data_IF_177379521236
#
_entry.id   IF_177379521236
#
_cell.length_a   1.000
_cell.length_b   1.000
_cell.length_c   1.000
_cell.angle_alpha   90.00
_cell.angle_beta   90.00
_cell.angle_gamma   90.00
#
_symmetry.space_group_name_H-M   'P 1'
#
loop_
_entity.id
_entity.type
_entity.pdbx_description
1 polymer ?
#
# COMPACT_ATOMS: atom_id res chain seq x y z
N UNK A 1 57.11 35.84 -32.26
CA UNK A 1 55.63 35.40 -32.60
C UNK A 1 55.40 34.36 -31.61
N UNK A 2 54.72 34.44 -30.37
CA UNK A 2 53.70 33.36 -29.94
C UNK A 2 53.27 32.49 -30.77
N UNK A 3 53.35 31.22 -30.25
CA UNK A 3 51.95 30.68 -30.61
C UNK A 3 52.39 29.50 -29.72
N UNK A 4 51.89 29.14 -28.14
CA UNK A 4 51.77 27.72 -27.57
C UNK A 4 51.30 26.46 -28.24
N UNK A 5 52.17 25.75 -28.08
CA UNK A 5 51.18 24.09 -27.99
C UNK A 5 50.81 23.87 -27.01
N UNK A 6 49.79 23.97 -26.16
CA UNK A 6 49.35 23.47 -25.25
C UNK A 6 49.20 22.06 -25.34
N UNK A 7 49.67 21.08 -25.08
CA UNK A 7 49.54 19.27 -24.91
C UNK A 7 48.80 19.57 -23.80
N UNK A 8 47.65 19.47 -24.16
CA UNK A 8 46.72 18.96 -23.20
C UNK A 8 46.91 17.24 -22.50
N UNK A 9 47.90 17.17 -21.40
CA UNK A 9 48.17 15.54 -20.94
C UNK A 9 46.70 14.80 -21.14
N UNK A 10 46.53 14.19 -22.30
CA UNK A 10 45.35 12.79 -22.53
C UNK A 10 45.82 12.25 -21.51
N UNK A 11 45.20 11.81 -19.79
CA UNK A 11 45.64 11.11 -19.01
C UNK A 11 43.86 10.66 -18.61
N UNK A 12 43.69 10.05 -19.41
CA UNK A 12 42.47 9.16 -19.49
C UNK A 12 42.74 7.67 -19.65
N UNK A 13 44.14 7.05 -19.55
CA UNK A 13 44.67 5.85 -19.16
C UNK A 13 44.10 5.34 -17.96
N UNK A 14 43.18 4.70 -18.23
CA UNK A 14 42.75 3.42 -16.84
C UNK A 14 44.14 3.14 -16.79
N UNK A 15 44.63 3.76 -15.34
CA UNK A 15 45.84 3.44 -14.71
C UNK A 15 45.22 1.90 -13.87
N UNK A 16 46.29 0.86 -14.44
CA UNK A 16 46.39 -0.74 -14.02
C UNK A 16 46.93 -0.63 -12.41
N UNK A 17 45.96 -1.10 -11.22
CA UNK A 17 46.46 -0.69 -10.07
C UNK A 17 47.94 -1.69 -10.08
N UNK A 18 49.02 -0.47 -9.49
CA UNK A 18 50.48 -1.48 -9.89
C UNK A 18 50.69 -1.85 -8.31
N UNK A 19 50.07 -0.84 -6.93
CA UNK A 19 50.07 -1.22 -6.14
C UNK A 19 49.01 -2.53 -5.15
N UNK A 20 50.02 -3.64 -4.52
CA UNK A 20 48.76 -4.47 -3.82
C UNK A 20 47.94 -4.47 -2.89
N UNK A 21 47.79 -3.15 -2.43
CA UNK A 21 46.63 -2.89 -2.07
C UNK A 21 45.61 -2.37 -3.00
N UNK A 22 45.72 -2.21 -4.04
CA UNK A 22 45.00 -1.37 -4.46
C UNK A 22 44.41 -2.39 -5.82
N UNK A 23 45.56 -3.39 -6.28
CA UNK A 23 45.71 -4.63 -6.82
C UNK A 23 44.78 -5.38 -6.69
N UNK A 24 44.62 -5.57 -4.59
CA UNK A 24 43.54 -6.65 -3.87
C UNK A 24 42.24 -6.17 -4.04
N UNK A 25 42.30 -4.35 -4.21
CA UNK A 25 40.82 -4.02 -4.04
C UNK A 25 40.09 -4.71 -5.05
N UNK A 26 41.13 -4.24 -5.99
CA UNK A 26 40.37 -4.36 -7.68
C UNK A 26 39.68 -5.93 -8.08
N UNK A 27 40.41 -6.74 -7.55
CA UNK A 27 40.46 -8.27 -7.75
C UNK A 27 39.28 -8.55 -6.92
N UNK A 28 38.50 -7.98 -5.55
CA UNK A 28 37.37 -7.91 -4.58
C UNK A 28 36.33 -7.28 -5.27
N UNK A 29 36.35 -6.23 -5.79
CA UNK A 29 35.68 -5.48 -6.49
C UNK A 29 34.98 -6.18 -8.00
N UNK A 30 35.83 -6.71 -8.39
CA UNK A 30 35.47 -7.83 -9.41
C UNK A 30 34.68 -8.97 -9.58
N UNK A 31 34.88 -9.59 -8.07
CA UNK A 31 34.30 -10.84 -7.49
C UNK A 31 33.29 -10.76 -7.08
N UNK A 32 32.99 -8.93 -6.65
CA UNK A 32 31.61 -8.57 -6.04
C UNK A 32 30.69 -8.06 -6.77
N UNK A 33 31.38 -7.65 -7.94
CA UNK A 33 30.32 -7.19 -9.42
C UNK A 33 30.23 -8.52 -9.81
N UNK A 34 30.15 -9.51 -9.99
CA UNK A 34 30.54 -10.46 -10.90
C UNK A 34 29.24 -11.17 -9.81
N UNK A 35 29.31 -11.21 -8.42
CA UNK A 35 27.98 -11.89 -7.75
C UNK A 35 27.20 -10.66 -8.22
N UNK A 36 27.12 -9.60 -8.16
CA UNK A 36 25.81 -8.84 -8.00
C UNK A 36 25.06 -8.26 -9.25
N UNK A 37 25.89 -9.12 -10.19
CA UNK A 37 25.62 -9.02 -11.57
C UNK A 37 24.30 -10.47 -11.37
N UNK A 38 24.82 -11.44 -11.16
CA UNK A 38 24.03 -12.72 -10.67
C UNK A 38 22.88 -12.58 -9.44
N UNK A 39 23.16 -12.04 -8.96
CA UNK A 39 22.38 -11.76 -7.48
C UNK A 39 21.02 -12.14 -7.81
N UNK A 40 20.53 -12.88 -7.35
CA UNK A 40 18.49 -13.45 -7.62
C UNK A 40 17.72 -12.81 -6.08
N UNK A 41 18.75 -13.07 -4.91
CA UNK A 41 18.40 -12.59 -3.42
C UNK A 41 18.97 -11.70 -2.82
N UNK A 42 18.41 -10.85 -1.91
CA UNK A 42 18.51 -10.15 -1.13
C UNK A 42 20.19 -11.13 -0.10
N UNK A 43 21.16 -10.28 0.02
CA UNK A 43 22.25 -10.59 0.77
C UNK A 43 23.05 -11.74 0.39
N UNK A 44 22.58 -12.27 -0.97
CA UNK A 44 23.76 -13.66 -1.70
C UNK A 44 25.10 -13.21 -1.57
N UNK A 45 25.04 -11.62 -2.00
CA UNK A 45 26.62 -10.98 -2.48
C UNK A 45 26.95 -10.25 -0.85
N UNK A 46 26.98 -10.57 0.23
CA UNK A 46 27.23 -10.03 1.59
C UNK A 46 28.53 -10.19 2.05
N UNK A 47 28.70 -11.36 1.92
CA UNK A 47 30.51 -12.42 1.71
C UNK A 47 31.36 -11.55 1.11
N UNK A 48 30.95 -10.74 -0.38
CA UNK A 48 31.91 -10.40 -0.83
C UNK A 48 31.91 -8.93 -1.17
N UNK A 49 31.30 -8.08 -0.30
CA UNK A 49 30.94 -6.88 0.13
C UNK A 49 31.58 -6.91 1.65
N UNK A 50 31.23 -7.58 2.08
CA UNK A 50 32.55 -7.27 3.60
C UNK A 50 33.84 -8.30 3.61
N UNK A 51 34.11 -8.67 2.33
CA UNK A 51 35.64 -9.02 2.01
C UNK A 51 36.59 -7.46 1.68
N UNK A 52 35.44 -7.03 0.56
CA UNK A 52 35.83 -5.60 0.08
C UNK A 52 35.98 -4.63 0.67
N UNK A 53 34.83 -4.49 2.04
CA UNK A 53 35.00 -3.23 2.92
C UNK A 53 36.15 -3.82 4.23
N UNK A 54 36.66 -4.95 4.20
CA UNK A 54 37.46 -5.14 5.21
C UNK A 54 39.13 -4.92 4.70
N UNK A 55 39.31 -4.99 3.25
CA UNK A 55 40.41 -4.74 2.13
C UNK A 55 40.48 -2.90 1.91
N UNK A 56 39.46 -2.08 2.03
CA UNK A 56 38.98 -0.68 1.83
C UNK A 56 39.87 -0.47 3.29
N UNK A 57 39.61 -1.12 4.88
CA UNK A 57 40.02 -0.67 5.73
C UNK A 57 41.18 -0.73 6.07
N UNK A 58 41.82 -1.76 5.44
CA UNK A 58 43.46 -2.29 5.33
C UNK A 58 43.94 -1.38 4.11
N UNK A 59 43.55 -1.04 3.10
CA UNK A 59 44.27 -0.31 2.54
C UNK A 59 44.12 1.37 3.20
N UNK A 60 43.18 1.75 4.16
CA UNK A 60 43.25 2.91 4.76
C UNK A 60 44.54 2.83 5.92
N UNK A 61 44.46 1.97 6.59
CA UNK A 61 45.76 1.73 7.48
C UNK A 61 46.60 1.85 6.52
N UNK A 62 47.22 1.31 5.57
CA UNK A 62 48.18 1.69 4.99
C UNK A 62 48.53 2.81 4.09
N UNK A 63 47.61 4.44 4.56
CA UNK A 63 47.92 5.54 4.23
C UNK A 63 47.39 5.62 2.76
N UNK A 64 46.52 5.11 1.85
CA UNK A 64 46.19 4.78 0.64
C UNK A 64 45.12 5.93 0.99
N UNK A 65 44.98 7.61 -0.42
CA UNK A 65 43.48 8.08 -0.25
C UNK A 65 42.45 7.63 -0.38
N UNK A 66 41.38 7.93 -0.39
CA UNK A 66 39.84 7.76 -0.66
C UNK A 66 40.02 7.40 -2.18
N UNK A 67 40.61 8.70 -2.81
CA UNK A 67 40.63 8.52 -4.29
C UNK A 67 41.54 7.48 -4.61
N UNK A 68 42.31 7.15 -4.35
CA UNK A 68 43.01 5.73 -5.02
C UNK A 68 42.73 4.61 -4.52
N UNK A 69 41.81 4.44 -3.56
CA UNK A 69 40.75 3.29 -3.03
C UNK A 69 39.90 3.79 -4.48
N UNK A 70 39.16 4.47 -4.12
CA UNK A 70 37.79 4.35 -5.01
C UNK A 70 38.51 3.90 -6.62
N UNK A 71 39.65 4.58 -7.06
CA UNK A 71 39.71 4.46 -8.72
C UNK A 71 40.51 2.92 -8.71
N UNK A 72 40.88 2.04 -7.28
CA UNK A 72 41.34 0.72 -7.35
C UNK A 72 39.73 0.20 -7.52
N UNK A 73 38.67 0.17 -6.71
CA UNK A 73 36.96 -0.44 -6.82
C UNK A 73 36.65 -0.53 -8.37
N UNK A 74 36.82 1.00 -8.85
CA UNK A 74 36.08 1.69 -10.24
C UNK A 74 36.57 0.91 -11.26
N UNK A 75 38.19 0.39 -11.58
CA UNK A 75 39.06 -0.17 -12.40
C UNK A 75 38.35 -1.84 -11.98
N UNK A 76 38.59 -2.19 -10.98
CA UNK A 76 38.06 -3.31 -10.68
C UNK A 76 36.40 -3.67 -11.26
N UNK A 77 35.49 -3.08 -10.99
CA UNK A 77 33.94 -2.96 -11.37
C UNK A 77 34.03 -2.69 -12.96
N UNK A 78 34.63 -1.57 -13.70
CA UNK A 78 35.21 -1.55 -15.21
C UNK A 78 35.59 -2.67 -15.80
N UNK A 79 36.58 -3.47 -14.96
CA UNK A 79 36.80 -4.74 -15.51
C UNK A 79 36.17 -5.86 -16.35
N UNK A 80 35.09 -5.71 -15.45
CA UNK A 80 34.02 -7.21 -15.97
C UNK A 80 32.88 -6.16 -16.72
N UNK A 81 32.00 -6.67 -18.15
CA UNK A 81 31.65 -6.12 -18.83
C UNK A 81 29.75 -6.01 -17.81
N UNK A 82 28.67 -5.74 -18.33
CA UNK A 82 27.32 -5.75 -17.82
C UNK A 82 27.06 -4.43 -16.56
N UNK A 83 26.24 -4.37 -16.34
CA UNK A 83 24.94 -3.25 -15.63
C UNK A 83 24.70 -3.95 -14.70
N UNK A 84 24.95 -3.84 -13.38
CA UNK A 84 24.79 -4.12 -11.74
C UNK A 84 23.30 -4.07 -11.90
N UNK A 85 22.42 -2.62 -12.09
CA UNK A 85 21.24 -2.69 -12.61
C UNK A 85 20.25 -3.26 -12.99
N UNK A 86 20.89 -3.55 -14.18
CA UNK A 86 19.92 -5.10 -14.86
C UNK A 86 20.06 -6.67 -14.00
N UNK A 87 20.75 -6.85 -13.33
CA UNK A 87 20.81 -7.43 -12.30
C UNK A 87 19.57 -8.46 -12.25
N UNK A 88 19.08 -9.57 -11.67
CA UNK A 88 17.95 -10.35 -11.24
C UNK A 88 17.35 -9.53 -10.46
N UNK A 89 18.19 -9.69 -9.39
CA UNK A 89 17.64 -8.88 -8.04
C UNK A 89 17.26 -7.51 -8.27
N UNK A 90 17.99 -6.86 -8.98
CA UNK A 90 17.64 -5.04 -9.07
C UNK A 90 16.34 -5.31 -9.97
N UNK A 91 16.22 -5.92 -10.80
CA UNK A 91 15.09 -5.78 -11.72
C UNK A 91 13.58 -6.13 -10.87
N UNK A 92 14.19 -7.25 -10.14
CA UNK A 92 12.70 -7.99 -8.68
C UNK A 92 12.66 -6.86 -8.05
N UNK A 93 13.63 -6.06 -7.16
CA UNK A 93 13.55 -4.63 -6.45
C UNK A 93 12.81 -3.51 -7.31
N UNK A 94 12.95 -3.05 -8.52
CA UNK A 94 12.57 -2.46 -8.95
C UNK A 94 11.13 -2.63 -9.68
N UNK A 95 10.74 -3.56 -9.77
CA UNK A 95 9.30 -4.37 -10.29
C UNK A 95 8.68 -4.28 -8.98
N UNK A 96 8.97 -4.28 -7.81
CA UNK A 96 8.16 -4.62 -6.21
C UNK A 96 7.90 -3.02 -6.27
N UNK A 97 8.95 -1.77 -6.51
CA UNK A 97 9.18 -0.92 -6.01
C UNK A 97 7.70 -0.22 -7.39
N UNK A 98 7.71 -0.07 -8.25
CA UNK A 98 6.67 -0.10 -8.78
C UNK A 98 5.49 -0.68 -8.67
N UNK A 99 5.36 -2.02 -8.36
CA UNK A 99 4.14 -2.08 -8.25
C UNK A 99 3.59 -1.86 -6.60
N UNK A 100 4.41 -1.57 -5.54
CA UNK A 100 3.91 -1.29 -4.56
C UNK A 100 3.84 0.43 -4.76
N UNK A 101 3.95 1.37 -5.36
CA UNK A 101 3.91 2.68 -6.03
C UNK A 101 2.59 2.66 -6.31
N UNK A 102 1.94 1.36 -7.40
CA UNK A 102 0.28 1.66 -7.98
C UNK A 102 -0.58 1.35 -6.78
N UNK A 103 -0.20 0.29 -5.74
CA UNK A 103 -0.80 0.20 -4.83
C UNK A 103 -1.04 1.33 -4.16
N UNK A 104 0.15 2.07 -3.56
CA UNK A 104 -0.08 2.86 -2.23
C UNK A 104 -0.88 3.89 -2.13
N UNK A 105 -1.83 4.35 -3.35
CA UNK A 105 -3.12 5.14 -3.14
C UNK A 105 -4.18 4.03 -1.97
N UNK A 106 -4.62 2.87 -2.57
CA UNK A 106 -5.61 2.08 -2.25
C UNK A 106 -4.64 1.78 -1.00
N UNK A 107 -3.74 1.66 -0.40
CA UNK A 107 -3.42 1.04 0.63
C UNK A 107 -3.33 2.63 2.13
N UNK A 108 -3.25 3.81 1.25
CA UNK A 108 -3.73 4.93 1.87
C UNK A 108 -5.04 5.63 2.63
N UNK A 109 -5.50 4.69 1.05
CA UNK A 109 -7.46 5.54 1.76
C UNK A 109 -8.16 4.10 2.58
N UNK A 110 -7.27 3.08 2.65
CA UNK A 110 -7.32 2.13 3.59
C UNK A 110 -7.34 2.53 5.15
N UNK A 111 -6.21 2.90 5.03
CA UNK A 111 -5.45 3.34 6.56
C UNK A 111 -6.15 4.50 6.83
N UNK A 112 -6.80 5.32 5.83
CA UNK A 112 -7.75 6.92 6.28
C UNK A 112 -8.88 6.17 6.78
N UNK A 113 -9.65 5.15 6.15
CA UNK A 113 -11.14 4.63 6.77
C UNK A 113 -10.66 3.62 7.75
N UNK A 114 -9.45 3.12 8.25
CA UNK A 114 -9.35 2.28 9.28
C UNK A 114 -8.08 1.96 9.85
N UNK A 115 -8.11 3.31 10.72
CA UNK A 115 -6.39 3.40 10.89
C UNK A 115 -6.00 2.82 11.69
N UNK A 116 -7.19 1.72 12.71
CA UNK A 116 -6.57 0.68 13.78
C UNK A 116 -6.09 -0.72 12.95
N UNK A 117 -6.55 -0.48 12.05
CA UNK A 117 -6.23 -2.08 10.77
C UNK A 117 -4.53 -2.24 10.08
N UNK A 118 -4.12 -1.31 10.20
CA UNK A 118 -2.92 -1.90 10.33
C UNK A 118 -1.73 -3.04 9.71
N UNK A 119 -2.40 -4.09 10.45
CA UNK A 119 -2.48 -5.96 10.38
C UNK A 119 -2.81 -6.03 8.97
N UNK A 120 -3.75 -5.62 8.28
CA UNK A 120 -4.14 -5.91 7.16
C UNK A 120 -3.70 -5.50 6.10
N UNK A 121 -2.98 -4.78 5.63
CA UNK A 121 -1.65 -4.09 4.75
C UNK A 121 -1.15 -5.75 3.87
N UNK A 122 -0.88 -6.48 4.62
CA UNK A 122 0.00 -7.73 3.45
C UNK A 122 -1.35 -8.08 2.87
N UNK A 123 -2.37 -8.28 3.59
CA UNK A 123 -3.64 -8.62 2.54
C UNK A 123 -4.29 -8.06 1.23
N UNK A 124 -4.41 -6.61 1.53
CA UNK A 124 -4.40 -5.96 0.39
C UNK A 124 -3.12 -5.94 -0.56
N UNK A 125 -2.37 -5.90 -0.57
CA UNK A 125 -0.97 -6.10 -1.60
C UNK A 125 -1.33 -7.45 -2.53
N UNK A 126 -2.15 -8.66 -1.50
CA UNK A 126 -1.83 -9.84 -2.13
C UNK A 126 -2.79 -9.31 -3.75
N UNK A 127 -2.45 -10.71 -4.89
CA UNK A 127 -3.20 -10.56 -6.27
C UNK A 127 -2.87 -9.04 -6.85
N UNK A 128 -2.06 -8.52 -6.89
CA UNK A 128 -1.64 -7.50 -7.52
C UNK A 128 -0.88 -7.24 -8.69
N UNK A 129 -1.48 -7.22 -9.91
CA UNK A 129 -0.38 -7.19 -11.15
C UNK A 129 -0.74 -8.96 -11.53
N UNK A 130 -0.92 -9.27 -11.40
CA UNK A 130 -1.10 -10.56 -12.22
C UNK A 130 -1.05 -10.97 -13.17
N UNK A 131 -1.00 -12.42 -14.20
CA UNK A 131 -1.01 -12.48 -15.75
C UNK A 131 -2.15 -11.83 -16.29
N UNK A 132 -3.56 -12.08 -15.82
CA UNK A 132 -5.10 -11.96 -15.83
C UNK A 132 -5.03 -10.45 -15.52
N UNK A 133 -4.89 -10.07 -14.43
CA UNK A 133 -4.90 -8.74 -14.19
C UNK A 133 -3.88 -7.72 -14.50
N UNK A 134 -3.23 -6.93 -15.52
CA UNK A 134 -1.83 -6.24 -15.73
C UNK A 134 -1.87 -4.86 -14.74
N UNK A 135 -1.33 -4.64 -13.66
CA UNK A 135 -1.11 -3.78 -13.41
C UNK A 135 -2.62 -3.17 -12.25
N UNK A 136 -3.39 -4.69 -11.87
CA UNK A 136 -4.88 -4.19 -11.07
C UNK A 136 -4.57 -5.27 -10.06
N UNK A 137 -5.89 -5.44 -9.20
CA UNK A 137 -6.10 -6.45 -8.52
C UNK A 137 -6.98 -7.70 -9.04
N UNK A 138 -7.03 -8.70 -9.42
CA UNK A 138 -7.64 -9.95 -9.55
C UNK A 138 -8.94 -10.10 -8.34
N UNK A 139 -9.84 -9.82 -8.96
CA UNK A 139 -10.95 -10.54 -8.23
C UNK A 139 -11.12 -12.37 -7.49
N UNK A 140 -11.94 -12.12 -6.57
CA UNK A 140 -12.09 -13.82 -6.35
C UNK A 140 -13.15 -13.49 -5.09
N UNK A 141 -14.23 -15.19 -4.70
CA UNK A 141 -15.19 -15.16 -4.24
C UNK A 141 -14.02 -15.63 -3.20
N UNK A 142 -14.56 -14.59 -2.12
CA UNK A 142 -14.15 -14.15 -0.46
C UNK A 142 -14.05 -13.27 -0.10
N UNK A 143 -13.18 -12.59 -1.36
CA UNK A 143 -12.84 -10.98 -0.88
C UNK A 143 -14.30 -9.84 -0.81
N UNK A 144 -13.68 -8.68 -0.35
CA UNK A 144 -15.19 -7.66 -0.90
C UNK A 144 -14.14 -6.54 -1.13
N UNK A 145 -15.11 -5.37 -1.20
CA UNK A 145 -14.52 -4.21 -1.68
C UNK A 145 -15.40 -3.26 -0.52
N UNK A 146 -15.02 -2.40 -0.40
CA UNK A 146 -15.23 -1.04 0.62
C UNK A 146 -16.10 -1.00 -0.93
N UNK A 147 -17.17 -0.13 -0.24
CA UNK A 147 -18.09 0.81 -0.72
C UNK A 147 -18.57 2.26 -0.25
N UNK A 148 -19.26 2.03 0.75
CA UNK A 148 -19.38 3.70 1.62
C UNK A 148 -19.66 3.47 2.97
N UNK A 149 -20.28 4.20 3.66
CA UNK A 149 -20.01 4.81 5.22
C UNK A 149 -21.82 5.57 5.30
N UNK A 150 -22.06 5.24 5.74
CA UNK A 150 -23.53 6.24 6.73
C UNK A 150 -23.65 5.92 7.97
N UNK A 151 -24.00 7.17 8.22
CA UNK A 151 -24.17 7.04 9.59
C UNK A 151 -25.54 7.21 10.94
N UNK A 152 -26.26 6.53 10.92
CA UNK A 152 -28.03 6.30 11.36
C UNK A 152 -28.10 6.14 12.87
N UNK A 153 -28.97 7.12 13.19
CA UNK A 153 -29.58 7.08 14.78
C UNK A 153 -30.15 5.94 15.02
N UNK A 154 -30.02 5.44 15.84
CA UNK A 154 -31.32 4.20 16.49
C UNK A 154 -31.34 5.49 17.63
N UNK A 155 -33.19 5.43 17.77
CA UNK A 155 -34.05 5.77 18.54
C UNK A 155 -34.12 5.01 19.55
N UNK A 156 -34.46 5.41 21.18
CA UNK A 156 -34.79 4.20 21.92
C UNK A 156 -36.48 3.83 21.70
N UNK A 157 -36.34 2.43 21.86
CA UNK A 157 -37.92 1.54 21.67
C UNK A 157 -38.48 1.51 23.46
N UNK A 158 -37.81 1.86 24.20
CA UNK A 158 -38.63 1.84 25.02
C UNK A 158 -38.51 3.37 26.09
N UNK A 159 -39.47 3.55 26.96
CA UNK A 159 -39.10 4.64 28.14
C UNK A 159 -38.06 4.39 28.80
N UNK A 160 -37.63 3.88 29.01
CA UNK A 160 -36.20 3.55 30.11
C UNK A 160 -35.10 3.48 29.26
N UNK A 161 -34.97 3.55 28.19
CA UNK A 161 -33.92 3.85 27.35
C UNK A 161 -33.44 5.82 27.13
N UNK A 162 -32.31 6.22 27.67
CA UNK A 162 -32.66 7.37 27.71
C UNK A 162 -32.27 8.63 26.60
N UNK A 163 -31.34 8.09 26.13
CA UNK A 163 -31.03 8.68 24.63
C UNK A 163 -30.73 8.00 23.63
N UNK A 164 -30.92 8.57 21.97
CA UNK A 164 -30.60 8.34 20.73
C UNK A 164 -29.42 8.07 20.77
N UNK A 165 -28.83 6.69 20.04
CA UNK A 165 -27.49 6.39 19.92
C UNK A 165 -26.95 5.81 18.33
N UNK A 166 -25.79 6.83 17.83
CA UNK A 166 -25.57 6.28 16.73
C UNK A 166 -24.51 5.51 16.02
N UNK A 167 -25.01 4.91 15.22
CA UNK A 167 -24.26 3.24 14.71
C UNK A 167 -23.85 4.00 13.11
N UNK A 168 -22.71 3.50 13.42
CA UNK A 168 -21.67 3.55 11.58
C UNK A 168 -21.91 2.29 10.85
N UNK A 169 -22.79 2.62 9.44
CA UNK A 169 -22.80 1.32 8.65
C UNK A 169 -21.78 1.30 7.27
N UNK A 170 -21.27 0.14 7.51
CA UNK A 170 -19.86 0.48 6.12
C UNK A 170 -20.68 -1.15 5.26
N UNK A 171 -20.95 -0.36 3.82
CA UNK A 171 -21.06 -0.96 3.14
C UNK A 171 -19.94 -1.56 2.06
N UNK A 172 -19.84 -3.08 1.64
CA UNK A 172 -18.92 -3.71 1.01
C UNK A 172 -19.76 -4.76 -0.11
N UNK A 173 -19.33 -4.20 -1.06
CA UNK A 173 -19.73 -5.46 -2.35
C UNK A 173 -18.37 -6.79 -2.46
N UNK A 174 -19.16 -7.98 -2.36
CA UNK A 174 -18.19 -8.87 -2.51
C UNK A 174 -17.32 -8.95 -4.25
N UNK A 175 -16.19 -9.26 -3.85
CA UNK A 175 -15.10 -9.33 -5.22
C UNK A 175 -15.83 -10.67 -5.97
N UNK A 176 -15.75 -10.37 -7.57
CA UNK A 176 -16.03 -10.94 -8.44
C UNK A 176 -15.18 -11.69 -9.16
N UNK A 177 -15.12 -13.03 -9.26
CA UNK A 177 -14.36 -13.72 -9.33
C UNK A 177 -13.98 -13.41 -11.40
N UNK A 178 -12.54 -13.15 -11.84
CA UNK A 178 -12.78 -12.91 -13.54
C UNK A 178 -12.15 -11.54 -13.24
N UNK A 179 -13.09 -10.95 -12.78
CA UNK A 179 -13.10 -9.15 -13.04
C UNK A 179 -11.63 -8.51 -12.00
N UNK A 180 -11.22 -7.73 -13.04
CA UNK A 180 -10.10 -6.98 -12.53
C UNK A 180 -10.37 -5.39 -12.05
N UNK A 181 -9.72 -5.43 -10.46
CA UNK A 181 -10.13 -3.92 -10.08
C UNK A 181 -8.76 -3.05 -10.18
N UNK A 182 -9.09 -1.70 -11.05
CA UNK A 182 -7.79 -0.78 -10.93
C UNK A 182 -7.74 -0.47 -9.50
N UNK A 183 -6.21 -0.30 -9.07
CA UNK A 183 -6.04 0.83 -7.99
C UNK A 183 -6.89 2.03 -7.97
N UNK A 184 -7.02 2.63 -7.01
CA UNK A 184 -7.94 3.69 -6.74
C UNK A 184 -6.69 4.58 -7.70
N UNK A 185 -6.95 5.23 -8.99
CA UNK A 185 -5.83 6.19 -9.53
C UNK A 185 -6.51 7.06 -10.43
N UNK A 186 -7.84 7.08 -10.89
CA UNK A 186 -8.86 7.98 -11.47
C UNK A 186 -9.65 7.37 -12.59
N UNK A 187 -10.85 8.42 -13.37
CA UNK A 187 -11.69 8.19 -13.56
C UNK A 187 -11.86 6.60 -15.12
N UNK A 188 -11.73 6.02 -14.62
CA UNK A 188 -11.89 4.72 -15.89
C UNK A 188 -12.58 3.87 -14.68
N UNK A 189 -12.88 3.88 -13.53
CA UNK A 189 -13.32 3.05 -12.28
C UNK A 189 -15.03 3.65 -12.39
N UNK A 190 -15.47 4.54 -13.60
CA UNK A 190 -16.77 5.69 -13.45
C UNK A 190 -17.71 4.38 -13.97
N UNK A 191 -17.94 3.39 -14.56
CA UNK A 191 -18.98 2.88 -15.16
C UNK A 191 -19.78 2.12 -13.81
N UNK A 192 -19.90 2.28 -12.72
CA UNK A 192 -20.70 1.89 -11.70
C UNK A 192 -20.67 2.94 -10.83
N UNK A 193 -21.52 4.12 -11.57
CA UNK A 193 -21.81 5.30 -10.59
C UNK A 193 -21.80 5.11 -9.04
N UNK A 194 -21.51 6.71 -8.58
CA UNK A 194 -21.62 7.01 -7.28
C UNK A 194 -20.69 6.89 -6.00
N UNK A 195 -19.78 7.16 -6.10
CA UNK A 195 -19.18 8.27 -5.08
C UNK A 195 -18.80 7.65 -3.69
N UNK A 196 -18.35 6.68 -3.67
CA UNK A 196 -17.47 6.04 -2.22
C UNK A 196 -15.66 5.37 -1.98
N UNK A 197 -14.94 5.90 -1.22
CA UNK A 197 -13.62 5.07 -1.78
C UNK A 197 -13.87 3.81 -1.97
N UNK A 198 -13.07 3.37 -3.50
CA UNK A 198 -12.88 1.83 -3.06
C UNK A 198 -11.85 1.15 -2.78
N UNK A 199 -11.20 0.48 -2.02
CA UNK A 199 -10.05 -0.26 -1.13
C UNK A 199 -11.25 -1.66 -1.75
N UNK A 200 -10.04 -2.51 -2.26
CA UNK A 200 -10.36 -3.75 -2.71
C UNK A 200 -9.60 -4.90 -1.77
N UNK A 201 -10.06 -6.29 -2.18
CA UNK A 201 -9.21 -7.43 -1.42
C UNK A 201 -9.35 -7.19 -0.05
N UNK A 202 -10.22 -6.62 0.57
CA UNK A 202 -10.53 -6.82 1.44
C UNK A 202 -11.29 -8.51 2.23
N UNK A 203 -10.43 -9.05 3.48
CA UNK A 203 -10.43 -10.34 3.92
C UNK A 203 -12.07 -10.15 4.54
N UNK A 204 -12.51 -11.47 4.29
CA UNK A 204 -13.87 -11.72 5.32
C UNK A 204 -13.75 -11.80 6.50
N UNK A 205 -11.84 -11.61 7.36
CA UNK A 205 -11.95 -11.43 8.64
C UNK A 205 -12.22 -10.32 9.37
N UNK A 206 -11.46 -9.54 8.26
CA UNK A 206 -11.57 -7.67 8.91
C UNK A 206 -13.10 -7.53 9.01
N UNK A 207 -13.87 -7.77 7.94
CA UNK A 207 -15.36 -7.35 8.16
C UNK A 207 -15.94 -7.97 9.91
N UNK A 208 -15.43 -9.52 9.73
CA UNK A 208 -15.86 -9.72 11.20
C UNK A 208 -15.29 -9.14 12.82
N UNK A 209 -13.97 -8.56 12.19
CA UNK A 209 -13.61 -7.26 13.09
C UNK A 209 -14.16 -6.40 13.19
N UNK A 210 -14.64 -5.58 11.86
CA UNK A 210 -15.29 -4.72 12.17
C UNK A 210 -16.74 -4.52 12.64
N UNK A 211 -17.21 -5.91 12.59
CA UNK A 211 -18.88 -6.69 13.24
C UNK A 211 -18.62 -6.19 14.65
N UNK A 212 -17.38 -6.59 15.61
CA UNK A 212 -17.27 -6.87 16.89
C UNK A 212 -17.05 -5.66 17.31
N UNK A 213 -16.57 -4.32 16.66
CA UNK A 213 -16.82 -2.93 17.26
C UNK A 213 -17.65 -2.06 17.32
N UNK A 214 -17.89 -1.89 18.56
CA UNK A 214 -19.09 -1.23 19.18
C UNK A 214 -19.53 0.09 18.33
N UNK A 215 -20.93 0.28 18.42
CA UNK A 215 -21.66 1.02 17.36
C UNK A 215 -21.44 1.39 15.70
N UNK A 216 -20.92 -0.27 15.29
CA UNK A 216 -20.80 -0.58 14.29
C UNK A 216 -21.56 -1.38 13.49
N UNK A 217 -22.03 -1.31 12.47
CA UNK A 217 -22.73 -2.37 11.46
C UNK A 217 -22.24 -2.50 10.52
N UNK A 218 -21.69 -3.85 9.58
CA UNK A 218 -21.68 -4.59 8.38
C UNK A 218 -22.51 -4.74 7.20
N UNK A 219 -22.86 -3.80 6.45
CA UNK A 219 -23.72 -4.41 5.53
C UNK A 219 -22.85 -5.13 4.05
N UNK A 220 -23.50 -6.21 3.75
CA UNK A 220 -22.72 -7.05 2.55
C UNK A 220 -23.47 -7.39 1.50
N UNK A 221 -23.52 -6.15 0.28
CA UNK A 221 -24.60 -6.03 -0.55
C UNK A 221 -23.98 -7.51 -1.46
N UNK A 222 -25.57 -7.99 -1.61
CA UNK A 222 -25.88 -9.61 -1.98
C UNK A 222 -26.10 -9.40 -3.54
N UNK A 223 -27.07 -8.28 -4.11
CA UNK A 223 -26.92 -8.47 -4.95
C UNK A 223 -25.66 -7.82 -6.30
N UNK A 224 -24.35 -7.07 -5.71
CA UNK A 224 -23.28 -6.55 -5.95
C UNK A 224 -23.75 -5.14 -6.14
N UNK A 225 -25.04 -4.88 -5.74
CA UNK A 225 -25.81 -3.09 -5.90
C UNK A 225 -25.77 -2.64 -4.73
N UNK A 226 -24.64 -2.28 -4.25
CA UNK A 226 -24.57 -1.64 -3.10
C UNK A 226 -25.21 0.30 -3.08
N UNK A 227 -25.24 0.57 -4.27
CA UNK A 227 -26.17 1.65 -4.01
C UNK A 227 -27.47 1.50 -4.13
N UNK A 228 -27.67 0.64 -4.38
CA UNK A 228 -29.54 -0.09 -4.26
C UNK A 228 -29.98 0.24 -2.98
N UNK A 229 -28.72 -0.79 -2.22
CA UNK A 229 -28.82 -1.60 -1.25
C UNK A 229 -28.81 -0.17 0.31
N UNK A 230 -28.26 0.27 -0.10
CA UNK A 230 -27.68 2.00 0.53
C UNK A 230 -29.18 2.73 0.54
N UNK A 231 -29.76 3.03 -0.61
CA UNK A 231 -31.09 3.81 -1.02
C UNK A 231 -31.92 3.11 0.21
N UNK A 232 -32.24 1.82 0.08
CA UNK A 232 -33.18 1.09 0.27
C UNK A 232 -33.35 1.46 1.83
N UNK A 233 -31.71 1.37 2.72
CA UNK A 233 -31.73 1.40 3.75
C UNK A 233 -32.09 2.81 4.47
N UNK A 234 -31.60 4.07 3.59
CA UNK A 234 -31.67 5.29 3.93
C UNK A 234 -33.60 5.54 3.55
N UNK A 235 -34.18 4.70 2.94
CA UNK A 235 -35.79 4.98 2.74
C UNK A 235 -36.33 3.89 3.92
N UNK A 236 -35.98 3.01 4.03
CA UNK A 236 -36.47 2.84 5.50
C UNK A 236 -36.17 3.19 6.73
N UNK A 237 -35.17 3.70 7.11
CA UNK A 237 -34.59 4.53 8.03
C UNK A 237 -35.46 6.31 8.05
N UNK A 238 -35.52 6.56 7.12
CA UNK A 238 -36.38 7.63 7.11
C UNK A 238 -38.06 7.28 8.04
N UNK A 239 -38.73 6.62 6.88
CA UNK A 239 -39.89 5.76 7.62
C UNK A 239 -39.66 5.91 8.97
N UNK A 240 -38.73 4.86 9.80
CA UNK A 240 -38.70 4.21 11.24
C UNK A 240 -38.69 5.83 11.95
N UNK A 241 -37.52 6.82 11.27
CA UNK A 241 -37.39 8.08 12.04
C UNK A 241 -38.54 9.12 12.02
N UNK A 242 -39.91 8.82 11.09
CA UNK A 242 -41.16 9.60 10.87
C UNK A 242 -41.96 9.05 11.66
N UNK A 243 -41.84 7.65 11.87
CA UNK A 243 -42.95 7.40 12.81
C UNK A 243 -42.87 7.18 14.44
N UNK A 244 -40.93 7.03 14.40
CA UNK A 244 -40.91 7.33 15.80
C UNK A 244 -41.41 9.03 16.37
N UNK A 245 -41.31 9.94 15.80
CA UNK A 245 -41.76 11.04 15.76
C UNK A 245 -42.91 11.15 15.89
N UNK A 246 -43.87 10.55 15.22
CA UNK A 246 -45.14 10.85 15.41
C UNK A 246 -45.36 9.75 16.57
N UNK A 247 -45.34 8.96 17.17
CA UNK A 247 -45.44 7.96 18.25
C UNK A 247 -45.36 8.71 19.56
N UNK A 248 -43.87 9.37 19.59
CA UNK A 248 -43.29 10.35 20.69
C UNK A 248 -44.45 11.64 21.04
N UNK A 249 -45.03 12.15 19.43
CA UNK A 249 -46.23 13.18 19.74
C UNK A 249 -47.63 12.72 20.45
N UNK A 250 -48.13 11.29 19.75
CA UNK A 250 -48.94 10.73 20.51
C UNK A 250 -48.89 10.48 22.37
N UNK A 251 -48.12 10.02 22.51
CA UNK A 251 -47.82 9.66 24.02
C UNK A 251 -47.12 10.99 25.06
N UNK A 252 -47.17 12.28 24.24
CA UNK A 252 -47.48 13.28 25.09
C UNK A 252 -48.45 14.38 24.93
N UNK A 253 -49.42 13.84 23.92
CA UNK A 253 -50.95 14.22 24.09
C UNK A 253 -51.22 13.45 24.94
N UNK A 254 -51.17 12.53 25.09
CA UNK A 254 -52.45 11.11 25.89
C UNK A 254 -51.69 11.46 27.42
N UNK A 255 -50.40 11.82 27.69
CA UNK A 255 -49.92 12.81 29.28
C UNK A 255 -50.51 13.48 29.27
N UNK A 256 -50.89 14.53 28.45
CA UNK A 256 -51.40 15.79 28.69
C UNK A 256 -52.94 15.59 29.24
N UNK A 257 -53.42 14.70 28.32
CA UNK A 257 -54.67 14.44 28.15
C UNK A 257 -55.28 13.75 29.91
N UNK A 258 -54.09 12.98 30.14
CA UNK A 258 -54.24 12.11 31.70
C UNK A 258 -54.08 12.95 32.79
N UNK A 259 -53.45 14.26 32.57
CA UNK A 259 -53.12 15.26 33.34
C UNK A 259 -54.32 15.99 34.02
N UNK A 260 -54.91 16.39 32.47
CA UNK A 260 -56.39 16.93 32.77
C UNK A 260 -57.88 16.22 33.01
N UNK A 261 -57.79 15.01 32.86
CA UNK A 261 -58.42 13.70 33.52
C UNK A 261 -58.59 13.82 35.40
N UNK A 262 -56.89 13.95 35.47
CA UNK A 262 -57.13 14.08 36.76
C UNK A 262 -56.89 14.85 37.55
N UNK A 263 -57.21 16.29 37.56
CA UNK A 263 -57.15 17.36 37.78
C UNK A 263 -58.70 17.74 38.22
#
# INVERSE_FOLDING_TARGET
MLCCLGLVPAHDSLAHPVEPCLARLSQLSVTLKDCELHQVEEGQCGSSRARLDAQIALCKQQQFTDQAINRGIDYGYASLEGDVGQSPYRRQVRKQQWENSLMKPNLIRFGRLFPDALHVHESLMERFNTQACPKQYAGKSDRYVYFDVVTLTQYPTSYDELAPEKYVYHFFAPEKKGVCYAPDAGPAAVDASAAGPRVVNIPGYFLAELEAADRVKVVRCASGDCAAEKTALADLYDQYSQQYRHHRQLLICSDIEQRNDSR
#
